data_IF_277472597871
#
_entry.id   IF_277472597871
#
_cell.length_a   1.000
_cell.length_b   1.000
_cell.length_c   1.000
_cell.angle_alpha   90.00
_cell.angle_beta   90.00
_cell.angle_gamma   90.00
#
_symmetry.space_group_name_H-M   'P 1'
#
loop_
_entity.id
_entity.type
_entity.pdbx_description
1 polymer ?
#
# COMPACT_ATOMS: atom_id res chain seq x y z
N UNK A 1 36.01 22.06 8.56
CA UNK A 1 36.05 20.99 9.27
C UNK A 1 34.77 21.40 10.81
N UNK A 2 33.71 20.32 10.25
CA UNK A 2 32.82 19.94 11.15
C UNK A 2 32.82 19.04 12.08
N UNK A 3 32.39 18.93 12.98
CA UNK A 3 32.94 17.81 13.74
C UNK A 3 31.37 17.52 14.30
N UNK A 4 30.99 15.89 14.33
CA UNK A 4 29.78 15.52 14.65
C UNK A 4 29.41 15.85 16.21
N UNK A 5 28.30 15.92 16.45
CA UNK A 5 27.43 16.27 17.66
C UNK A 5 27.50 14.68 18.34
N UNK A 6 28.51 14.84 19.36
CA UNK A 6 28.69 13.72 20.50
C UNK A 6 27.55 13.49 21.53
N UNK A 7 26.53 12.70 21.09
CA UNK A 7 25.73 12.34 22.24
C UNK A 7 26.00 11.55 23.03
N UNK A 8 27.10 12.12 24.02
CA UNK A 8 27.27 10.94 24.78
C UNK A 8 26.78 10.90 26.22
N UNK A 9 25.92 9.51 26.00
CA UNK A 9 24.91 9.35 27.68
C UNK A 9 25.90 8.73 28.10
N UNK A 10 25.57 9.54 29.60
CA UNK A 10 25.97 8.98 30.65
C UNK A 10 25.79 7.62 31.42
N UNK A 11 26.72 6.58 32.07
CA UNK A 11 26.11 5.06 32.96
C UNK A 11 25.59 5.72 34.18
N UNK A 12 24.33 4.66 34.55
CA UNK A 12 23.58 5.43 35.33
C UNK A 12 24.41 4.61 36.89
N UNK A 13 25.35 3.92 36.80
CA UNK A 13 25.81 3.30 38.36
C UNK A 13 27.02 4.05 38.35
N UNK A 14 28.30 4.43 37.14
CA UNK A 14 29.13 5.15 37.37
C UNK A 14 29.65 6.19 36.61
N UNK A 15 28.61 6.71 36.14
CA UNK A 15 28.50 8.18 35.51
C UNK A 15 29.89 8.86 34.35
N UNK A 16 30.03 7.21 34.02
CA UNK A 16 31.49 7.33 33.03
C UNK A 16 30.65 7.22 31.07
N UNK A 17 31.05 7.93 30.39
CA UNK A 17 30.35 8.11 29.50
C UNK A 17 30.48 6.67 28.05
N UNK A 18 29.07 6.40 28.16
CA UNK A 18 29.22 5.09 27.10
C UNK A 18 28.01 5.37 26.44
N UNK A 19 28.01 4.12 25.60
CA UNK A 19 26.76 4.17 24.19
C UNK A 19 26.20 2.48 24.18
N UNK A 20 26.04 2.04 25.26
CA UNK A 20 25.46 1.08 25.51
C UNK A 20 24.39 1.31 26.33
N UNK A 21 23.25 0.75 25.60
CA UNK A 21 21.61 0.91 26.44
C UNK A 21 20.67 -0.15 26.61
N UNK A 22 20.05 0.13 27.76
CA UNK A 22 19.17 -1.23 27.43
C UNK A 22 18.25 -1.19 26.21
N UNK A 23 18.01 -2.47 25.43
CA UNK A 23 17.82 -2.54 24.54
C UNK A 23 16.07 -2.86 24.53
N UNK A 24 15.55 -2.83 25.72
CA UNK A 24 13.94 -2.92 25.60
C UNK A 24 13.47 -1.09 25.94
N UNK A 25 14.05 -0.44 26.54
CA UNK A 25 13.80 1.02 26.80
C UNK A 25 13.97 1.66 26.11
N UNK A 26 15.12 1.51 25.88
CA UNK A 26 16.34 2.80 25.20
C UNK A 26 17.11 3.81 25.70
N UNK A 27 16.34 4.32 27.16
CA UNK A 27 16.29 4.91 27.86
C UNK A 27 16.97 5.40 29.08
N UNK A 28 17.74 4.39 28.78
CA UNK A 28 19.13 3.90 30.50
C UNK A 28 20.03 3.60 29.75
N UNK A 29 21.04 4.22 30.18
CA UNK A 29 22.75 3.79 29.91
C UNK A 29 23.84 3.34 30.56
N UNK A 30 24.47 2.21 30.39
CA UNK A 30 25.47 1.73 31.22
C UNK A 30 26.95 1.23 29.87
N UNK A 31 28.02 1.49 31.27
CA UNK A 31 28.97 1.25 30.40
C UNK A 31 29.53 0.03 29.77
N UNK A 32 29.05 -1.33 30.78
CA UNK A 32 29.32 -2.67 30.78
C UNK A 32 27.67 -3.42 30.99
N UNK A 33 27.70 -4.80 30.60
CA UNK A 33 26.91 -5.73 30.80
C UNK A 33 26.49 -5.98 32.34
N UNK A 34 27.90 -5.76 33.23
CA UNK A 34 27.11 -6.18 35.00
C UNK A 34 26.62 -4.78 35.36
N UNK A 35 26.94 -3.67 34.76
CA UNK A 35 26.27 -2.37 35.26
C UNK A 35 24.87 -2.58 35.21
N UNK A 36 24.05 -3.15 33.86
CA UNK A 36 23.05 -3.15 33.67
C UNK A 36 22.05 -4.46 34.69
N UNK A 37 22.68 -5.20 34.36
CA UNK A 37 22.45 -6.67 35.64
C UNK A 37 22.29 -6.41 37.07
N UNK A 38 23.18 -5.15 37.62
CA UNK A 38 23.05 -4.65 39.18
C UNK A 38 22.21 -3.60 39.17
N UNK A 39 22.03 -2.92 38.24
CA UNK A 39 20.55 -2.00 38.07
C UNK A 39 19.34 -2.76 38.30
N UNK A 40 19.68 -3.71 37.27
CA UNK A 40 18.04 -4.44 36.86
C UNK A 40 17.27 -4.71 37.68
N UNK A 41 17.31 -5.20 39.23
CA UNK A 41 16.33 -5.31 40.08
C UNK A 41 15.12 -3.99 40.25
N UNK A 42 16.19 -2.93 39.89
CA UNK A 42 15.45 -1.62 40.05
C UNK A 42 14.87 -0.97 39.13
N UNK A 43 15.70 -1.18 37.88
CA UNK A 43 15.29 -0.44 36.26
C UNK A 43 14.18 -1.31 35.71
N UNK A 44 14.41 -2.68 36.14
CA UNK A 44 13.35 -4.00 35.36
C UNK A 44 11.82 -3.38 35.54
N UNK A 45 11.57 -2.40 36.91
CA UNK A 45 10.33 -1.66 37.17
C UNK A 45 9.78 -0.86 36.47
N UNK A 46 10.78 0.28 36.00
CA UNK A 46 10.34 1.33 35.44
C UNK A 46 10.62 1.10 33.87
N UNK A 47 11.32 0.14 33.62
CA UNK A 47 11.80 -0.35 32.10
C UNK A 47 10.84 -0.59 31.47
N UNK A 48 10.22 0.19 30.18
CA UNK A 48 9.03 0.51 29.47
C UNK A 48 9.44 1.10 28.33
N UNK A 49 9.03 -0.05 27.41
CA UNK A 49 9.48 -0.42 25.84
C UNK A 49 9.45 0.95 25.04
N UNK A 50 10.59 1.20 23.69
CA UNK A 50 10.99 2.42 23.46
C UNK A 50 9.77 2.48 22.34
N UNK A 51 8.82 1.75 22.00
CA UNK A 51 7.76 2.21 21.24
C UNK A 51 6.40 2.53 21.95
N UNK A 52 6.13 2.65 23.56
CA UNK A 52 5.40 3.25 24.43
C UNK A 52 6.04 4.70 24.83
N UNK A 53 7.36 5.28 24.79
CA UNK A 53 7.42 6.48 25.04
C UNK A 53 7.32 7.48 24.46
N UNK A 54 6.33 8.01 24.61
CA UNK A 54 5.52 9.51 24.58
C UNK A 54 4.65 9.99 25.45
N UNK A 55 5.80 11.01 25.85
CA UNK A 55 5.50 11.18 27.60
C UNK A 55 4.73 11.89 28.20
N UNK A 56 4.18 12.24 29.15
CA UNK A 56 3.63 13.12 29.73
C UNK A 56 2.36 12.87 30.68
N UNK A 57 2.05 12.62 32.03
CA UNK A 57 1.05 12.60 32.35
C UNK A 57 -0.05 13.35 32.74
N UNK A 58 -1.35 12.67 32.79
CA UNK A 58 -2.54 13.07 33.79
C UNK A 58 -3.32 12.09 34.08
N UNK A 59 -3.53 11.50 35.53
CA UNK A 59 -4.44 9.90 35.84
C UNK A 59 -6.06 10.76 35.56
N UNK A 60 -6.48 9.66 35.22
CA UNK A 60 -8.14 9.67 35.31
C UNK A 60 -8.20 8.30 34.49
N UNK A 61 -9.34 7.58 35.04
CA UNK A 61 -9.45 6.04 34.39
C UNK A 61 -10.06 6.34 33.97
N UNK A 62 -9.70 6.05 32.32
CA UNK A 62 -10.27 5.87 31.01
C UNK A 62 -9.81 4.28 30.61
N UNK A 63 -10.83 3.85 30.63
CA UNK A 63 -10.51 2.33 29.74
C UNK A 63 -10.18 2.68 28.40
N UNK A 64 -8.64 2.97 27.96
CA UNK A 64 -8.43 2.97 26.74
C UNK A 64 -8.27 1.95 25.79
N UNK A 65 -9.64 2.46 25.07
CA UNK A 65 -9.59 1.66 23.69
C UNK A 65 -8.64 1.73 23.35
N UNK A 66 -7.79 1.03 22.47
CA UNK A 66 -6.33 1.16 21.83
C UNK A 66 -6.92 1.67 20.71
N UNK A 67 -6.39 3.14 20.63
CA UNK A 67 -6.40 3.71 18.93
C UNK A 67 -6.54 2.82 18.01
N UNK A 68 -7.58 3.42 16.99
CA UNK A 68 -7.97 2.24 15.75
C UNK A 68 -7.05 1.83 15.37
N UNK A 69 -6.85 0.55 15.09
CA UNK A 69 -5.64 -0.41 14.30
C UNK A 69 -5.72 0.68 13.05
N UNK A 70 -4.51 1.81 12.84
CA UNK A 70 -4.94 2.69 11.41
C UNK A 70 -4.74 1.15 10.43
N UNK A 71 -5.79 1.19 9.63
CA UNK A 71 -5.82 0.41 8.46
C UNK A 71 -4.40 0.31 7.72
N UNK A 72 -3.36 -1.50 7.80
CA UNK A 72 -2.32 -1.11 7.52
C UNK A 72 -2.66 -0.87 5.59
N UNK A 73 -2.38 -0.08 4.96
CA UNK A 73 -2.91 -0.44 3.07
C UNK A 73 -1.83 -0.47 2.57
N UNK A 74 -1.85 -1.32 1.55
CA UNK A 74 -0.63 -1.26 0.52
C UNK A 74 -1.29 -0.70 -0.55
N UNK A 75 0.06 0.38 -0.94
CA UNK A 75 0.06 1.65 -1.83
C UNK A 75 0.62 0.79 -3.51
N UNK A 76 -0.38 0.96 -4.69
CA UNK A 76 0.37 0.52 -5.71
C UNK A 76 -0.13 1.68 -7.10
N UNK A 77 0.96 1.50 -7.96
CA UNK A 77 0.53 2.30 -9.25
C UNK A 77 -0.57 2.16 -9.98
N UNK A 78 -1.84 2.53 -10.44
CA UNK A 78 -2.69 2.05 -11.60
C UNK A 78 -2.32 2.70 -12.73
N UNK A 79 -2.68 2.14 -13.76
CA UNK A 79 -3.06 2.98 -15.13
C UNK A 79 -4.80 3.21 -15.11
N UNK A 80 -4.80 4.39 -15.49
CA UNK A 80 -6.03 4.93 -15.31
C UNK A 80 -6.23 5.39 -17.28
N UNK A 81 -7.66 4.79 -17.11
CA UNK A 81 -8.27 5.25 -18.38
C UNK A 81 -9.68 6.52 -17.81
N UNK A 82 -9.10 7.45 -17.61
CA UNK A 82 -10.32 8.47 -17.12
C UNK A 82 -11.16 8.71 -18.72
N UNK A 83 -12.46 9.06 -18.72
CA UNK A 83 -13.52 9.03 -19.92
C UNK A 83 -13.16 10.05 -20.60
N UNK A 84 -13.00 11.29 -19.97
CA UNK A 84 -12.77 12.91 -20.51
C UNK A 84 -11.23 12.80 -20.69
N UNK A 85 -10.17 12.26 -20.20
CA UNK A 85 -9.12 12.29 -20.61
C UNK A 85 -8.28 11.72 -22.04
N UNK A 86 -7.70 12.82 -22.94
CA UNK A 86 -7.31 12.29 -24.55
C UNK A 86 -6.70 11.12 -24.30
N UNK A 87 -5.34 11.16 -22.91
CA UNK A 87 -4.38 9.94 -22.80
C UNK A 87 -4.83 9.16 -21.41
N UNK A 88 -4.36 7.89 -21.51
CA UNK A 88 -4.23 7.60 -19.86
C UNK A 88 -3.66 8.12 -19.12
N UNK A 89 -3.34 7.72 -17.60
CA UNK A 89 -2.84 8.50 -17.30
C UNK A 89 -2.33 7.22 -15.68
N UNK A 90 -1.24 7.46 -14.98
CA UNK A 90 -1.21 6.34 -13.43
C UNK A 90 -1.76 6.94 -12.33
N UNK A 91 -1.88 6.40 -11.59
CA UNK A 91 -2.82 6.79 -10.44
C UNK A 91 -2.51 6.41 -8.91
N UNK A 92 -2.38 6.42 -8.05
CA UNK A 92 -2.44 5.65 -6.75
C UNK A 92 -3.33 4.90 -6.46
N UNK A 93 -3.08 3.64 -5.81
CA UNK A 93 -4.21 2.90 -5.57
C UNK A 93 -4.40 2.19 -4.05
N UNK A 94 -4.96 2.54 -3.26
CA UNK A 94 -4.87 1.94 -2.06
C UNK A 94 -5.66 0.20 -1.79
N UNK A 95 -5.20 -0.40 -1.32
CA UNK A 95 -5.51 -2.08 -1.36
C UNK A 95 -5.31 -2.12 -0.25
N UNK A 96 -6.80 -3.35 0.65
CA UNK A 96 -6.88 -3.39 2.25
C UNK A 96 -6.29 -5.09 2.37
N UNK A 97 -5.50 -4.91 3.03
CA UNK A 97 -4.74 -7.08 3.20
C UNK A 97 -6.39 -7.29 3.52
N UNK A 98 -6.28 -8.62 3.27
CA UNK A 98 -7.38 -9.74 3.61
C UNK A 98 -7.21 -10.53 4.52
N UNK A 99 -7.80 -10.21 5.64
CA UNK A 99 -7.50 -10.85 6.94
C UNK A 99 -7.31 -12.63 6.85
N UNK A 100 -6.18 -12.90 7.23
CA UNK A 100 -5.83 -14.25 7.10
C UNK A 100 -6.80 -15.45 7.17
N UNK A 101 -7.59 -15.77 6.04
CA UNK A 101 -7.83 -17.26 6.00
C UNK A 101 -6.69 -17.98 4.80
N UNK A 102 -6.07 -19.06 5.53
CA UNK A 102 -5.15 -20.47 4.74
C UNK A 102 -5.08 -20.22 3.26
N UNK A 103 -4.33 -19.26 2.61
CA UNK A 103 -3.98 -19.83 1.27
C UNK A 103 -4.36 -17.91 0.26
N UNK A 104 -3.38 -17.13 0.84
CA UNK A 104 -2.93 -16.35 -1.01
C UNK A 104 -4.36 -15.43 -1.41
N UNK A 105 -5.23 -14.56 -0.68
CA UNK A 105 -6.04 -13.64 -0.90
C UNK A 105 -5.44 -12.36 -1.36
N UNK A 106 -5.81 -12.12 -2.74
CA UNK A 106 -4.79 -11.11 -3.44
C UNK A 106 -6.03 -9.96 -2.88
N UNK A 107 -4.78 -8.21 -2.29
CA UNK A 107 -5.52 -7.49 -1.61
C UNK A 107 -6.62 -6.79 -2.46
N UNK A 108 -7.81 -6.48 -1.74
CA UNK A 108 -8.97 -5.84 -2.09
C UNK A 108 -8.80 -4.03 -2.15
N UNK A 109 -8.73 -3.62 -4.01
CA UNK A 109 -7.95 -2.74 -4.07
C UNK A 109 -10.09 -1.21 -3.55
N UNK A 110 -9.52 -0.21 -3.29
CA UNK A 110 -9.91 0.91 -2.83
C UNK A 110 -10.35 1.88 -3.56
N UNK A 111 -11.34 1.51 -4.55
CA UNK A 111 -11.53 2.16 -6.02
C UNK A 111 -13.11 2.84 -5.84
N UNK A 112 -13.84 3.71 -4.82
CA UNK A 112 -14.80 4.36 -4.63
C UNK A 112 -14.15 5.88 -5.08
N UNK A 113 -13.18 6.37 -5.04
CA UNK A 113 -13.31 7.66 -5.96
C UNK A 113 -12.96 7.44 -7.53
N UNK A 114 -13.01 6.46 -7.74
CA UNK A 114 -12.99 6.49 -9.42
C UNK A 114 -14.73 5.94 -9.34
N UNK A 115 -14.73 5.18 -9.07
CA UNK A 115 -16.68 4.62 -9.14
C UNK A 115 -17.59 5.27 -8.55
N UNK A 116 -18.08 6.49 -7.95
CA UNK A 116 -18.48 7.06 -7.09
C UNK A 116 -20.09 6.11 -6.62
N UNK A 117 -20.60 5.63 -7.85
CA UNK A 117 -21.68 4.43 -6.64
C UNK A 117 -21.15 3.54 -7.05
N UNK A 118 -20.13 2.81 -6.34
CA UNK A 118 -19.80 2.06 -5.87
C UNK A 118 -19.43 0.64 -6.44
N UNK A 119 -20.72 0.56 -7.66
CA UNK A 119 -20.82 -0.58 -8.66
C UNK A 119 -19.31 -1.01 -9.78
N UNK A 120 -19.05 -1.71 -9.00
CA UNK A 120 -17.68 -2.61 -10.38
C UNK A 120 -17.47 -3.95 -10.48
N UNK A 121 -17.04 -4.20 -11.23
CA UNK A 121 -16.87 -5.48 -12.17
C UNK A 121 -15.31 -5.25 -12.35
N UNK A 122 -14.80 -6.76 -12.32
CA UNK A 122 -13.33 -7.48 -12.34
C UNK A 122 -13.33 -8.19 -13.87
N UNK A 123 -12.07 -7.80 -14.47
CA UNK A 123 -11.72 -8.86 -15.64
C UNK A 123 -9.94 -8.86 -15.43
N UNK A 124 -9.81 -10.09 -15.80
CA UNK A 124 -8.94 -10.92 -15.50
C UNK A 124 -8.03 -10.81 -16.70
N UNK A 125 -7.19 -9.38 -17.36
CA UNK A 125 -6.11 -10.40 -18.46
C UNK A 125 -5.25 -11.48 -18.20
N UNK A 126 -5.21 -11.81 -18.36
CA UNK A 126 -4.46 -13.34 -18.69
C UNK A 126 -3.48 -13.43 -19.86
N UNK A 127 -3.76 -12.49 -20.79
CA UNK A 127 -3.06 -12.89 -22.21
C UNK A 127 -2.63 -11.89 -22.52
N UNK A 128 -1.69 -11.43 -23.21
CA UNK A 128 -0.72 -10.66 -23.74
C UNK A 128 -0.95 -10.30 -25.50
N UNK A 129 -0.41 -9.50 -26.05
CA UNK A 129 0.01 -9.72 -27.59
C UNK A 129 0.07 -11.06 -28.12
N UNK A 130 -0.68 -11.71 -29.24
CA UNK A 130 -0.92 -12.70 -30.53
C UNK A 130 -1.46 -13.80 -29.08
N UNK A 131 -2.07 -14.20 -27.80
CA UNK A 131 -2.47 -14.78 -26.90
C UNK A 131 -1.52 -15.39 -25.79
N UNK A 132 -0.32 -14.69 -25.91
CA UNK A 132 0.55 -15.46 -24.66
C UNK A 132 0.21 -14.42 -23.13
N UNK A 133 0.65 -16.00 -22.24
CA UNK A 133 0.20 -15.83 -21.10
C UNK A 133 1.37 -14.45 -20.33
N UNK A 134 0.26 -13.55 -20.27
CA UNK A 134 1.17 -12.40 -18.61
C UNK A 134 2.08 -13.13 -18.12
N UNK A 135 3.18 -12.69 -18.02
CA UNK A 135 3.71 -13.24 -16.08
C UNK A 135 3.76 -12.71 -14.83
N UNK A 136 2.86 -11.36 -15.40
CA UNK A 136 2.14 -10.79 -14.75
C UNK A 136 0.93 -10.31 -15.24
N UNK A 137 -0.13 -10.94 -14.74
CA UNK A 137 -2.00 -10.64 -15.64
C UNK A 137 -2.68 -9.44 -14.87
N UNK A 138 -3.13 -9.05 -15.71
CA UNK A 138 -4.13 -7.57 -15.42
C UNK A 138 -4.67 -7.77 -14.86
N UNK A 139 -5.89 -6.54 -14.11
CA UNK A 139 -6.63 -6.30 -13.34
C UNK A 139 -7.82 -5.18 -13.56
N UNK A 140 -8.68 -5.48 -14.87
CA UNK A 140 -8.86 -4.15 -14.97
C UNK A 140 -10.23 -4.07 -14.00
N UNK A 141 -11.20 -2.71 -13.22
CA UNK A 141 -12.06 -2.46 -13.17
C UNK A 141 -12.57 -1.80 -13.49
N UNK A 142 -14.27 -1.78 -14.00
CA UNK A 142 -15.03 -1.02 -14.55
C UNK A 142 -16.71 -0.97 -13.99
N UNK A 143 -17.30 -0.01 -14.02
CA UNK A 143 -18.62 -0.27 -13.88
C UNK A 143 -19.55 -0.65 -14.75
N UNK A 144 -20.33 -1.79 -14.63
CA UNK A 144 -21.11 -2.96 -15.38
C UNK A 144 -22.52 -1.69 -15.73
N UNK A 145 -22.38 -0.93 -14.84
CA UNK A 145 -23.93 -0.03 -15.18
C UNK A 145 -23.62 1.55 -16.34
N UNK A 146 -22.33 1.51 -16.39
CA UNK A 146 -22.19 3.08 -16.98
C UNK A 146 -22.77 3.46 -18.51
N UNK A 147 -23.19 2.51 -19.10
CA UNK A 147 -23.67 2.67 -20.14
C UNK A 147 -24.52 3.41 -20.00
N UNK A 148 -26.26 2.61 -19.05
CA UNK A 148 -27.68 2.83 -18.64
C UNK A 148 -27.18 3.89 -18.12
N UNK A 149 -26.49 4.56 -16.93
CA UNK A 149 -26.13 5.77 -16.37
C UNK A 149 -26.01 6.87 -17.32
N UNK A 150 -25.54 6.54 -18.98
CA UNK A 150 -25.39 7.73 -20.05
C UNK A 150 -24.18 8.26 -19.69
N UNK A 151 -23.42 7.43 -18.99
CA UNK A 151 -22.13 7.71 -18.83
C UNK A 151 -20.98 8.59 -20.25
N UNK A 152 -19.56 8.75 -20.07
CA UNK A 152 -19.45 9.59 -21.45
C UNK A 152 -18.55 7.72 -21.95
N UNK A 153 -18.26 8.39 -23.31
CA UNK A 153 -17.22 6.76 -23.95
C UNK A 153 -15.91 7.37 -23.60
N UNK A 154 -15.39 6.29 -22.73
CA UNK A 154 -13.63 6.55 -22.77
C UNK A 154 -13.09 6.89 -23.45
N UNK A 155 -12.71 8.56 -23.75
CA UNK A 155 -11.84 8.92 -24.49
C UNK A 155 -10.69 8.28 -24.81
N UNK A 156 -9.68 7.83 -23.42
CA UNK A 156 -8.59 7.57 -23.94
C UNK A 156 -8.42 5.57 -24.36
N UNK A 157 -9.24 4.97 -23.72
CA UNK A 157 -9.78 4.29 -24.71
C UNK A 157 -9.91 4.03 -26.03
N UNK A 158 -10.64 4.85 -26.70
CA UNK A 158 -11.01 5.23 -27.72
C UNK A 158 -9.79 5.96 -28.64
N UNK A 159 -9.28 6.71 -28.23
CA UNK A 159 -7.51 7.08 -28.29
C UNK A 159 -6.58 6.22 -28.45
N UNK A 160 -6.50 5.18 -27.65
CA UNK A 160 -5.53 4.30 -27.62
C UNK A 160 -5.51 2.99 -28.66
N UNK A 161 -7.01 3.01 -29.40
CA UNK A 161 -7.19 2.04 -29.63
C UNK A 161 -7.27 2.56 -31.17
N UNK A 162 -7.34 3.82 -31.45
CA UNK A 162 -7.80 4.69 -32.67
C UNK A 162 -9.34 4.52 -33.22
N UNK A 163 -9.71 4.86 -32.08
CA UNK A 163 -11.67 4.19 -32.66
C UNK A 163 -11.96 2.99 -33.29
N UNK A 164 -10.87 1.90 -33.38
CA UNK A 164 -10.84 0.64 -33.74
C UNK A 164 -11.06 -0.51 -32.47
N UNK A 165 -12.20 -0.37 -31.55
CA UNK A 165 -12.48 -0.69 -30.40
C UNK A 165 -14.09 -0.88 -30.81
N UNK A 166 -14.12 -2.47 -30.72
CA UNK A 166 -15.73 -2.94 -31.41
C UNK A 166 -16.99 -2.72 -30.24
N UNK A 167 -16.53 -2.40 -29.02
CA UNK A 167 -17.43 -1.96 -28.25
C UNK A 167 -16.89 -0.67 -27.54
N UNK A 168 -18.06 0.06 -27.68
CA UNK A 168 -17.83 1.37 -26.41
C UNK A 168 -17.19 1.02 -25.12
N UNK A 169 -16.75 1.45 -24.52
CA UNK A 169 -16.25 1.40 -23.36
C UNK A 169 -16.94 2.94 -22.97
N UNK A 170 -18.17 2.38 -21.74
CA UNK A 170 -18.30 4.01 -21.12
C UNK A 170 -18.06 3.79 -19.80
N UNK A 171 -17.54 5.57 -18.83
CA UNK A 171 -17.11 5.38 -17.90
C UNK A 171 -15.85 5.19 -17.60
N UNK A 172 -15.09 5.66 -16.70
CA UNK A 172 -13.69 5.21 -16.01
C UNK A 172 -13.14 3.61 -15.92
N UNK A 173 -11.73 3.22 -16.12
CA UNK A 173 -11.41 1.96 -16.17
C UNK A 173 -9.89 2.02 -15.40
N UNK A 174 -9.79 1.06 -14.63
CA UNK A 174 -9.10 0.89 -13.82
C UNK A 174 -8.14 0.00 -13.74
N UNK A 175 -6.99 -0.11 -13.84
CA UNK A 175 -6.34 -1.05 -14.19
C UNK A 175 -5.03 -1.36 -13.02
N UNK A 176 -4.82 -2.52 -12.23
CA UNK A 176 -4.06 -2.78 -11.50
C UNK A 176 -2.98 -4.08 -12.36
N UNK A 177 -1.74 -4.48 -11.64
CA UNK A 177 -1.17 -5.22 -12.39
C UNK A 177 -0.91 -6.22 -11.24
N UNK A 178 -1.10 -7.23 -11.35
CA UNK A 178 -0.70 -8.82 -10.30
C UNK A 178 0.46 -8.42 -10.04
N UNK A 179 0.90 -9.27 -8.76
CA UNK A 179 2.25 -9.58 -8.52
C UNK A 179 2.80 -11.45 -9.03
N UNK A 180 2.79 -11.60 -10.10
CA UNK A 180 3.02 -12.62 -10.52
C UNK A 180 1.27 -13.77 -11.15
N UNK A 181 1.82 -14.85 -11.72
CA UNK A 181 0.49 -15.86 -12.06
C UNK A 181 -0.27 -15.85 -10.77
N UNK A 182 0.11 -15.89 -9.77
CA UNK A 182 -0.16 -16.78 -8.96
C UNK A 182 -1.77 -15.75 -8.34
N UNK A 183 -1.20 -14.48 -8.56
CA UNK A 183 -2.80 -13.16 -8.25
C UNK A 183 -2.91 -13.07 -7.05
N UNK A 184 -1.49 -13.28 -6.23
CA UNK A 184 -1.72 -13.11 -4.33
C UNK A 184 -1.06 -11.59 -4.13
N UNK A 185 -0.58 -10.77 -5.07
CA UNK A 185 -0.96 -9.16 -4.65
C UNK A 185 -0.96 -8.65 -5.66
N UNK A 186 -0.83 -7.23 -5.59
CA UNK A 186 -0.83 -6.28 -6.69
C UNK A 186 1.14 -5.78 -6.63
N UNK A 187 1.49 -5.21 -8.16
CA UNK A 187 2.45 -4.43 -8.01
C UNK A 187 2.45 -3.26 -9.02
N UNK A 188 3.69 -2.54 -9.12
CA UNK A 188 3.31 -1.11 -10.06
C UNK A 188 3.01 -1.56 -11.41
N UNK A 189 1.79 -1.24 -11.80
CA UNK A 189 1.54 -0.98 -13.12
C UNK A 189 2.64 0.37 -13.96
N UNK A 190 2.87 0.23 -14.90
CA UNK A 190 3.60 0.77 -15.90
C UNK A 190 3.10 0.81 -17.27
N UNK A 191 3.64 1.75 -18.12
CA UNK A 191 3.57 2.01 -19.43
C UNK A 191 4.00 0.44 -20.11
N UNK A 192 4.75 -0.13 -19.70
CA UNK A 192 4.97 -1.72 -20.76
C UNK A 192 3.88 -2.64 -20.76
N UNK A 193 3.00 -2.26 -20.13
CA UNK A 193 1.04 -2.88 -19.76
C UNK A 193 0.43 -2.28 -20.70
N UNK A 194 0.75 -1.46 -21.63
CA UNK A 194 -0.42 -0.75 -22.53
C UNK A 194 -0.49 -1.63 -23.76
N UNK A 195 0.41 -2.23 -23.89
CA UNK A 195 0.04 -3.10 -25.31
C UNK A 195 -0.68 -3.92 -25.41
N UNK A 196 -0.77 -5.01 -24.21
CA UNK A 196 -1.19 -5.97 -23.51
C UNK A 196 -3.11 -5.13 -23.43
N UNK A 197 -3.11 -4.47 -23.06
CA UNK A 197 -4.12 -3.56 -22.66
C UNK A 197 -4.98 -2.74 -23.95
N UNK A 198 -4.41 -2.34 -24.79
CA UNK A 198 -5.08 -1.82 -26.36
C UNK A 198 -5.29 -3.43 -27.12
N UNK A 199 -4.43 -4.51 -27.17
CA UNK A 199 -4.70 -5.79 -27.99
C UNK A 199 -6.01 -5.77 -27.29
N UNK A 200 -6.45 -5.94 -25.95
CA UNK A 200 -7.65 -6.36 -25.20
C UNK A 200 -8.70 -6.10 -25.69
N UNK A 201 -8.35 -4.42 -25.59
CA UNK A 201 -9.73 -3.64 -25.91
C UNK A 201 -10.18 -3.20 -26.93
N UNK A 202 -9.37 -3.53 -28.30
CA UNK A 202 -8.95 -4.23 -29.83
C UNK A 202 -10.21 -5.41 -29.91
N UNK A 203 -9.86 -6.49 -29.12
CA UNK A 203 -10.83 -7.73 -29.56
C UNK A 203 -11.52 -8.02 -28.36
N UNK A 204 -12.07 -7.38 -27.45
CA UNK A 204 -12.99 -7.27 -26.82
C UNK A 204 -14.07 -6.94 -26.99
N UNK A 205 -15.51 -8.02 -27.13
CA UNK A 205 -16.88 -8.08 -27.64
C UNK A 205 -17.96 -7.65 -26.60
#
# INVERSE_FOLDING_TARGET
MQVPTSLNQACTLCGNPCAMWCSRCQNTWYCCPEHLQTDWPRHRRDCIPASQNTTSGYNSNMIATPPPAEPQYITVTAILFAPEADRWTTTQVHCRPTPRSSHGICPIPILQMFFPDGLTEGIVLTQGLNGENLRFPLHLWYSPTALQRSSPVNRSIYNITCGSASKAWCGPVVVLKFNGSRRQGYTDASPNDLPALSAYFLAYK
#
